data_IF_365175554970
#
_entry.id   IF_365175554970
#
_cell.length_a   1.000
_cell.length_b   1.000
_cell.length_c   1.000
_cell.angle_alpha   90.00
_cell.angle_beta   90.00
_cell.angle_gamma   90.00
#
_symmetry.space_group_name_H-M   'P 1'
#
loop_
_entity.id
_entity.type
_entity.pdbx_description
1 polymer ?
#
# COMPACT_ATOMS: atom_id res chain seq x y z
N UNK A 1 14.46 0.82 -16.85
CA UNK A 1 13.20 1.08 -16.36
C UNK A 1 12.73 2.17 -17.39
N UNK A 2 11.33 1.90 -17.64
CA UNK A 2 10.77 2.75 -19.12
C UNK A 2 10.45 4.42 -18.19
N UNK A 3 10.54 5.22 -19.09
CA UNK A 3 10.02 6.98 -18.33
C UNK A 3 8.05 6.93 -17.98
N UNK A 4 7.48 5.59 -18.76
CA UNK A 4 6.22 5.86 -18.19
C UNK A 4 6.11 5.78 -16.68
N UNK A 5 6.65 5.44 -16.09
CA UNK A 5 7.20 4.56 -14.46
C UNK A 5 6.98 5.69 -13.87
N UNK A 6 8.11 6.54 -14.67
CA UNK A 6 8.72 8.18 -13.96
C UNK A 6 7.56 9.06 -13.78
N UNK A 7 6.79 9.31 -15.12
CA UNK A 7 5.80 10.06 -15.06
C UNK A 7 4.90 9.54 -14.29
N UNK A 8 4.32 8.45 -14.09
CA UNK A 8 3.16 7.53 -13.27
C UNK A 8 3.25 8.54 -11.72
N UNK A 9 4.65 8.53 -11.72
CA UNK A 9 5.01 8.91 -9.96
C UNK A 9 5.12 10.45 -9.70
N UNK A 10 5.18 10.87 -10.57
CA UNK A 10 5.00 12.72 -10.69
C UNK A 10 3.73 13.25 -10.76
N UNK A 11 2.79 12.35 -10.91
CA UNK A 11 1.25 12.89 -10.54
C UNK A 11 0.63 12.23 -9.58
N UNK A 12 1.57 11.47 -9.02
CA UNK A 12 0.65 11.02 -7.50
C UNK A 12 1.16 11.68 -5.94
N UNK A 13 2.63 11.94 -6.32
CA UNK A 13 3.16 13.14 -5.15
C UNK A 13 2.23 14.44 -5.50
N UNK A 14 2.34 15.15 -6.78
CA UNK A 14 1.15 16.67 -6.24
C UNK A 14 0.24 16.18 -5.60
N UNK A 15 -0.64 15.07 -5.90
CA UNK A 15 -2.28 14.64 -5.48
C UNK A 15 -2.13 13.92 -3.72
N UNK A 16 -1.06 13.43 -3.34
CA UNK A 16 -0.97 12.77 -1.88
C UNK A 16 -0.98 13.78 -0.98
N UNK A 17 -0.23 14.96 -1.83
CA UNK A 17 -0.82 16.43 -0.48
C UNK A 17 -1.78 17.17 -0.68
N UNK A 18 -2.66 17.22 -2.26
CA UNK A 18 -3.73 17.55 -2.13
C UNK A 18 -4.80 16.65 -1.39
N UNK A 19 -4.71 14.95 -1.35
CA UNK A 19 -5.04 13.93 -1.02
C UNK A 19 -4.81 14.23 0.74
N UNK A 20 -4.01 14.73 1.78
CA UNK A 20 -3.81 15.33 2.77
C UNK A 20 -4.67 16.45 3.25
N UNK A 21 -4.99 17.42 2.07
CA UNK A 21 -5.56 18.76 2.46
C UNK A 21 -7.14 18.43 2.56
N UNK A 22 -7.77 17.19 1.87
CA UNK A 22 -8.91 16.19 1.95
C UNK A 22 -9.14 15.38 3.09
N UNK A 23 -8.43 14.44 3.22
CA UNK A 23 -8.18 13.88 4.68
C UNK A 23 -8.35 14.53 5.99
N UNK A 24 -7.14 15.18 5.65
CA UNK A 24 -7.26 16.49 6.70
C UNK A 24 -8.09 17.67 6.24
N UNK A 25 -9.72 17.73 6.26
CA UNK A 25 -10.41 19.16 5.96
C UNK A 25 -9.29 19.89 7.02
N UNK A 26 -9.53 21.09 6.16
CA UNK A 26 -8.71 22.25 7.24
C UNK A 26 -10.24 23.19 8.36
N UNK A 27 -10.34 21.88 9.01
CA UNK A 27 -10.79 22.53 10.69
C UNK A 27 -9.54 22.43 11.34
N UNK A 28 -9.00 23.41 11.97
CA UNK A 28 -7.35 23.12 12.81
C UNK A 28 -8.28 22.44 13.36
N UNK A 29 -7.79 21.32 13.54
CA UNK A 29 -8.00 20.42 14.89
C UNK A 29 -7.27 20.57 15.96
N UNK A 30 -7.67 21.21 16.77
CA UNK A 30 -6.69 22.08 18.15
C UNK A 30 -7.29 20.92 19.07
N UNK A 31 -7.86 19.78 18.84
CA UNK A 31 -8.50 18.38 19.43
C UNK A 31 -7.42 17.20 19.00
N UNK A 32 -7.22 16.33 20.76
CA UNK A 32 -6.90 15.04 20.89
C UNK A 32 -8.03 14.19 20.03
N UNK A 33 -7.38 12.97 19.06
CA UNK A 33 -8.43 12.11 18.28
C UNK A 33 -8.31 10.79 18.96
N UNK A 34 -9.08 10.37 18.98
CA UNK A 34 -9.14 8.57 18.97
C UNK A 34 -9.10 8.28 17.85
N UNK A 35 -8.31 7.27 16.82
CA UNK A 35 -8.63 6.38 15.89
C UNK A 35 -8.42 5.43 15.89
N UNK A 36 -8.64 3.96 14.80
CA UNK A 36 -8.32 2.99 13.99
C UNK A 36 -7.28 2.99 13.08
N UNK A 37 -5.99 2.94 13.67
CA UNK A 37 -4.85 3.19 12.14
C UNK A 37 -5.03 2.61 11.07
N UNK A 38 -5.96 1.44 11.61
CA UNK A 38 -5.79 0.70 9.69
C UNK A 38 -7.08 1.27 9.25
N UNK A 39 -8.01 1.49 9.92
CA UNK A 39 -9.18 1.87 8.84
C UNK A 39 -8.98 3.43 8.10
N UNK A 40 -8.35 4.68 9.04
CA UNK A 40 -7.76 5.20 8.39
C UNK A 40 -6.99 5.24 7.16
N UNK A 41 -5.87 4.49 7.31
CA UNK A 41 -5.07 4.14 6.45
C UNK A 41 -5.62 3.08 5.23
N UNK A 42 -6.47 2.28 5.40
CA UNK A 42 -7.80 1.36 4.89
C UNK A 42 -8.27 2.71 3.54
N UNK A 43 -8.38 3.60 4.35
CA UNK A 43 -9.32 5.05 3.62
C UNK A 43 -8.47 5.74 2.65
N UNK A 44 -6.97 5.62 3.14
CA UNK A 44 -6.00 7.15 2.64
C UNK A 44 -5.70 6.14 0.85
N UNK A 45 -5.55 4.52 1.19
CA UNK A 45 -5.03 3.94 -0.15
C UNK A 45 -5.83 3.74 -0.54
N UNK A 46 -7.07 3.59 -0.54
CA UNK A 46 -8.52 3.16 -1.29
C UNK A 46 -8.35 4.80 -1.87
N UNK A 47 -8.46 5.66 -1.84
CA UNK A 47 -8.86 7.21 -2.17
C UNK A 47 -7.36 7.44 -3.52
N UNK A 48 -6.20 7.23 -2.94
CA UNK A 48 -4.98 7.05 -4.00
C UNK A 48 -5.23 5.94 -5.13
N UNK A 49 -5.56 4.77 -4.69
CA UNK A 49 -5.55 3.95 -5.71
C UNK A 49 -6.51 4.50 -6.67
N UNK A 50 -8.06 4.42 -6.49
CA UNK A 50 -9.17 5.18 -7.59
C UNK A 50 -8.21 6.57 -7.94
N UNK A 51 -8.07 7.22 -7.39
CA UNK A 51 -7.01 8.51 -8.01
C UNK A 51 -6.05 8.16 -9.02
N UNK A 52 -5.67 7.16 -8.68
CA UNK A 52 -3.86 6.65 -10.09
C UNK A 52 -4.56 5.89 -10.46
N UNK A 53 -5.88 5.30 -10.42
CA UNK A 53 -6.09 4.45 -11.52
C UNK A 53 -7.48 5.30 -12.50
N UNK A 54 -8.23 5.92 -11.81
CA UNK A 54 -9.48 6.63 -12.81
C UNK A 54 -9.04 8.60 -12.83
N UNK A 55 -7.98 9.15 -12.28
CA UNK A 55 -7.75 10.24 -12.29
C UNK A 55 -8.71 10.92 -11.36
N UNK A 56 -8.61 12.53 -11.63
CA UNK A 56 -9.32 13.16 -11.03
C UNK A 56 -10.62 13.55 -10.82
N UNK A 57 -11.30 13.58 -12.97
CA UNK A 57 -12.07 13.69 -12.89
C UNK A 57 -13.00 13.02 -13.19
N UNK A 58 -13.35 11.60 -12.32
CA UNK A 58 -14.11 10.60 -12.07
C UNK A 58 -14.87 10.39 -10.41
N UNK A 59 -15.17 11.80 -10.28
CA UNK A 59 -15.32 11.64 -8.73
C UNK A 59 -16.68 10.92 -8.44
N UNK A 60 -17.85 11.35 -9.73
CA UNK A 60 -18.75 10.89 -9.31
C UNK A 60 -19.25 9.89 -9.01
N UNK A 61 -18.22 8.31 -9.31
CA UNK A 61 -18.03 6.90 -9.50
C UNK A 61 -17.85 6.26 -7.81
N UNK A 62 -16.72 7.56 -7.22
CA UNK A 62 -16.23 7.14 -5.69
C UNK A 62 -16.72 6.35 -5.05
N UNK A 63 -18.14 7.03 -4.82
CA UNK A 63 -18.64 6.23 -3.37
C UNK A 63 -19.79 5.26 -3.91
N UNK A 64 -19.61 5.00 -5.40
CA UNK A 64 -20.55 3.83 -5.61
C UNK A 64 -19.32 2.66 -6.08
N UNK A 65 -17.68 2.80 -6.18
CA UNK A 65 -16.61 1.95 -6.22
C UNK A 65 -16.64 1.69 -4.80
N UNK A 66 -16.78 2.58 -3.66
CA UNK A 66 -16.23 2.50 -2.57
C UNK A 66 -17.22 1.30 -2.16
N UNK A 67 -18.71 1.56 -1.95
CA UNK A 67 -19.51 0.82 -1.60
C UNK A 67 -19.58 -0.51 -2.07
N UNK A 68 -19.37 -0.85 -3.24
CA UNK A 68 -19.37 -2.16 -4.33
C UNK A 68 -18.17 -2.70 -3.94
N UNK A 69 -16.87 -2.12 -3.53
CA UNK A 69 -15.26 -2.45 -3.25
C UNK A 69 -15.56 -3.13 -1.53
N UNK A 70 -16.57 -2.14 -0.68
CA UNK A 70 -16.30 -2.95 0.30
C UNK A 70 -17.44 -4.71 0.52
N UNK A 71 -18.01 -4.58 -0.19
CA UNK A 71 -18.85 -5.75 -0.46
C UNK A 71 -18.17 -6.71 -0.97
N UNK A 72 -17.48 -6.72 -1.81
CA UNK A 72 -16.42 -7.68 -2.53
C UNK A 72 -15.61 -7.93 -1.09
N UNK A 73 -14.83 -7.51 -0.79
CA UNK A 73 -13.56 -7.14 0.28
C UNK A 73 -14.57 -8.76 1.15
N UNK A 74 -15.85 -8.26 1.87
CA UNK A 74 -15.91 -8.91 2.68
C UNK A 74 -16.13 -10.61 2.57
N UNK A 75 -16.31 -11.48 1.21
CA UNK A 75 -16.25 -12.26 0.51
C UNK A 75 -15.19 -12.64 -0.12
N UNK A 76 -13.59 -11.80 -0.10
CA UNK A 76 -13.09 -12.39 -0.52
C UNK A 76 -12.03 -13.94 0.26
N UNK A 77 -12.11 -13.99 1.73
CA UNK A 77 -11.99 -14.64 2.46
C UNK A 77 -12.99 -15.49 3.22
N UNK A 78 -14.01 -15.63 2.13
CA UNK A 78 -15.28 -16.58 2.61
C UNK A 78 -15.05 -18.10 1.61
N UNK A 79 -15.79 -19.14 2.58
CA UNK A 79 -15.85 -20.18 1.37
C UNK A 79 -16.24 -19.65 0.51
N UNK A 80 -16.01 -20.66 -1.15
CA UNK A 80 -16.36 -20.35 -2.40
C UNK A 80 -17.69 -20.51 -2.98
N UNK A 81 -18.50 -20.87 -1.89
CA UNK A 81 -19.94 -21.37 -1.79
C UNK A 81 -20.65 -20.30 -2.63
N UNK A 82 -21.24 -20.09 -3.44
CA UNK A 82 -21.84 -19.65 -3.78
C UNK A 82 -23.87 -19.55 -4.33
N UNK A 83 -23.72 -19.49 -3.00
CA UNK A 83 -25.74 -19.87 -2.71
C UNK A 83 -26.12 -18.55 -2.27
N UNK A 84 -27.59 -18.19 -2.71
CA UNK A 84 -28.35 -16.94 -1.85
C UNK A 84 -27.77 -16.91 -0.04
N UNK A 85 -27.37 -15.75 0.04
CA UNK A 85 -27.49 -15.33 1.38
C UNK A 85 -25.79 -15.44 1.93
N UNK A 86 -24.89 -15.85 1.31
CA UNK A 86 -23.66 -16.23 1.59
C UNK A 86 -22.88 -14.90 1.23
N UNK A 87 -21.32 -14.68 1.90
CA UNK A 87 -20.57 -13.63 1.89
C UNK A 87 -20.03 -13.78 0.65
N UNK A 88 -19.77 -14.55 -0.06
CA UNK A 88 -19.00 -15.13 -1.71
C UNK A 88 -20.07 -14.77 -2.64
N UNK A 89 -21.45 -15.02 -2.41
CA UNK A 89 -22.72 -14.75 -3.54
C UNK A 89 -22.50 -13.08 -3.26
N UNK A 90 -22.64 -12.35 -2.21
CA UNK A 90 -23.02 -11.37 -2.30
C UNK A 90 -21.18 -10.31 -2.90
N UNK A 91 -20.40 -10.65 -2.97
CA UNK A 91 -19.17 -10.57 -3.28
C UNK A 91 -19.05 -10.57 -4.54
N UNK A 92 -19.45 -11.74 -5.17
CA UNK A 92 -19.96 -12.05 -6.50
C UNK A 92 -21.07 -10.79 -7.24
N UNK A 93 -21.98 -10.64 -6.72
CA UNK A 93 -22.47 -9.57 -7.15
C UNK A 93 -22.15 -8.21 -7.26
N UNK A 94 -21.38 -8.11 -6.25
CA UNK A 94 -20.33 -6.46 -6.03
C UNK A 94 -19.07 -6.84 -7.04
N UNK A 95 -18.60 -7.74 -7.45
CA UNK A 95 -17.55 -7.70 -8.70
C UNK A 95 -18.66 -7.23 -9.71
N UNK A 96 -19.58 -8.10 -10.09
CA UNK A 96 -20.66 -7.80 -11.44
C UNK A 96 -20.90 -6.32 -11.62
N UNK A 97 -21.35 -5.57 -10.48
CA UNK A 97 -21.47 -4.30 -10.18
C UNK A 97 -20.42 -3.31 -10.62
N UNK A 98 -19.41 -3.62 -9.78
CA UNK A 98 -17.88 -2.95 -9.73
C UNK A 98 -17.48 -2.78 -11.49
N UNK A 99 -17.27 -4.34 -12.26
CA UNK A 99 -16.75 -4.53 -13.40
C UNK A 99 -18.20 -3.20 -14.67
N UNK A 100 -19.07 -3.03 -13.97
CA UNK A 100 -20.63 -2.47 -14.78
C UNK A 100 -19.75 -0.84 -14.62
N UNK A 101 -19.99 -0.60 -13.56
CA UNK A 101 -18.72 1.19 -13.22
C UNK A 101 -17.84 1.14 -13.95
N UNK A 102 -16.69 0.28 -14.05
CA UNK A 102 -15.73 0.56 -14.73
C UNK A 102 -16.15 0.69 -16.34
N UNK A 103 -17.00 -0.10 -16.75
CA UNK A 103 -17.27 0.23 -18.44
C UNK A 103 -18.07 0.84 -18.53
N UNK A 104 -18.94 1.53 -17.73
CA UNK A 104 -19.54 2.94 -18.24
C UNK A 104 -18.33 4.36 -18.07
N UNK A 105 -17.72 4.15 -17.01
CA UNK A 105 -16.06 4.90 -17.24
C UNK A 105 -15.37 5.23 -18.48
N UNK A 106 -14.92 3.58 -18.99
CA UNK A 106 -14.07 3.16 -20.30
C UNK A 106 -15.20 3.94 -21.48
N UNK A 107 -16.43 3.49 -21.42
CA UNK A 107 -17.25 4.08 -22.48
C UNK A 107 -17.71 5.78 -22.52
N UNK A 108 -17.43 6.33 -21.60
CA UNK A 108 -17.17 7.59 -21.33
C UNK A 108 -16.23 8.22 -21.66
N UNK A 109 -15.32 7.76 -21.19
CA UNK A 109 -14.06 8.42 -21.52
C UNK A 109 -13.69 8.36 -23.39
N UNK A 110 -13.72 7.07 -23.91
CA UNK A 110 -13.97 6.92 -25.49
C UNK A 110 -15.14 7.81 -26.13
N UNK A 111 -16.13 8.15 -25.95
CA UNK A 111 -17.11 9.23 -26.39
C UNK A 111 -16.28 10.97 -26.15
N UNK A 112 -15.39 10.94 -24.83
CA UNK A 112 -15.10 12.36 -25.31
C UNK A 112 -14.15 12.94 -26.13
N UNK A 113 -13.64 11.40 -26.57
CA UNK A 113 -12.46 11.65 -27.57
C UNK A 113 -10.75 12.57 -26.92
N UNK A 114 -10.58 12.34 -25.31
CA UNK A 114 -9.48 13.03 -25.00
C UNK A 114 -8.32 11.81 -25.03
N UNK A 115 -7.46 11.93 -25.72
CA UNK A 115 -6.13 11.40 -26.21
C UNK A 115 -5.24 11.17 -25.45
N UNK A 116 -5.29 11.95 -24.27
CA UNK A 116 -3.89 12.16 -23.08
C UNK A 116 -4.38 11.51 -21.85
N UNK A 117 -4.87 10.29 -21.41
CA UNK A 117 -4.96 10.18 -20.03
C UNK A 117 -3.64 9.81 -19.39
N UNK A 118 -3.49 10.58 -18.22
CA UNK A 118 -2.26 9.98 -17.63
C UNK A 118 -2.11 9.23 -16.34
N UNK A 119 -3.34 8.50 -16.55
CA UNK A 119 -3.77 7.51 -15.22
C UNK A 119 -3.78 6.46 -15.68
N UNK A 120 -3.97 5.39 -15.04
CA UNK A 120 -4.13 3.88 -14.84
C UNK A 120 -4.71 2.96 -16.30
N UNK A 121 -5.93 3.73 -15.62
CA UNK A 121 -6.89 3.25 -16.92
C UNK A 121 -6.48 3.41 -18.21
N UNK A 122 -6.42 5.28 -18.59
CA UNK A 122 -5.63 5.18 -19.40
C UNK A 122 -4.80 4.75 -20.22
N UNK A 123 -3.69 3.89 -19.54
CA UNK A 123 -2.78 3.28 -20.08
C UNK A 123 -3.34 1.71 -20.40
N UNK A 124 -4.47 1.30 -19.73
CA UNK A 124 -5.10 -0.20 -20.21
C UNK A 124 -6.24 -0.20 -21.43
N UNK A 125 -6.25 1.65 -21.62
CA UNK A 125 -7.03 1.86 -22.70
C UNK A 125 -6.89 2.03 -24.27
N UNK A 126 -5.21 1.63 -23.99
CA UNK A 126 -4.47 2.29 -24.96
C UNK A 126 -4.57 1.09 -25.64
N UNK A 127 -4.70 1.38 -27.17
CA UNK A 127 -5.11 -0.07 -28.62
C UNK A 127 -3.35 -0.87 -28.40
N UNK A 128 -2.26 -0.20 -27.93
CA UNK A 128 -0.97 -1.19 -27.69
C UNK A 128 -1.10 -2.63 -26.70
N UNK A 129 -2.02 -1.83 -25.70
CA UNK A 129 -2.20 -3.23 -24.69
C UNK A 129 -2.95 -4.49 -25.13
N UNK A 130 -3.58 -3.95 -26.18
CA UNK A 130 -4.29 -5.55 -26.64
C UNK A 130 -5.59 -5.88 -25.72
N UNK A 131 -5.71 -5.87 -24.52
CA UNK A 131 -6.86 -6.11 -23.83
C UNK A 131 -8.26 -5.35 -24.16
N UNK A 132 -9.40 -6.53 -23.86
CA UNK A 132 -10.66 -6.20 -24.05
C UNK A 132 -11.55 -5.33 -22.69
N UNK A 133 -12.29 -4.93 -23.36
CA UNK A 133 -12.91 -4.36 -22.08
C UNK A 133 -13.34 -4.75 -20.42
N UNK A 134 -13.45 -6.16 -20.37
CA UNK A 134 -14.01 -7.23 -19.68
C UNK A 134 -12.39 -7.43 -19.06
N UNK A 135 -11.65 -7.80 -19.92
CA UNK A 135 -9.90 -7.72 -19.08
C UNK A 135 -9.33 -5.83 -18.16
N UNK A 136 -9.67 -5.27 -19.06
CA UNK A 136 -9.20 -4.01 -18.23
C UNK A 136 -10.00 -4.05 -17.02
N UNK A 137 -11.55 -4.20 -16.71
CA UNK A 137 -12.66 -3.95 -15.67
C UNK A 137 -11.69 -5.22 -14.89
N UNK A 138 -11.42 -6.55 -15.06
CA UNK A 138 -10.51 -7.00 -13.94
C UNK A 138 -9.74 -6.78 -13.36
N UNK A 139 -8.90 -5.96 -14.61
CA UNK A 139 -7.43 -5.35 -14.06
C UNK A 139 -7.65 -4.58 -12.89
N UNK A 140 -8.35 -3.49 -13.71
CA UNK A 140 -8.70 -2.49 -12.88
C UNK A 140 -9.21 -3.35 -10.93
N UNK A 141 -10.02 -3.86 -11.31
CA UNK A 141 -10.60 -4.37 -10.02
C UNK A 141 -9.62 -5.10 -8.88
N UNK A 142 -8.78 -5.65 -9.98
CA UNK A 142 -7.52 -6.40 -9.18
C UNK A 142 -6.58 -5.30 -8.52
N UNK A 143 -6.26 -4.65 -8.96
CA UNK A 143 -5.53 -3.18 -8.93
C UNK A 143 -5.78 -2.96 -7.75
N UNK A 144 -7.26 -2.17 -7.56
CA UNK A 144 -7.62 -1.62 -6.65
C UNK A 144 -7.57 -2.58 -5.28
N UNK A 145 -8.02 -4.29 -5.58
CA UNK A 145 -7.39 -5.17 -4.30
C UNK A 145 -5.89 -4.54 -3.76
N UNK A 146 -5.27 -4.57 -4.09
CA UNK A 146 -3.90 -5.23 -4.67
C UNK A 146 -2.88 -4.02 -3.48
N UNK A 147 -3.80 -2.46 -4.20
CA UNK A 147 -2.75 -1.50 -3.50
C UNK A 147 -3.62 -1.00 -2.32
N UNK A 148 -5.06 -1.51 -1.78
CA UNK A 148 -5.46 -0.86 -0.70
C UNK A 148 -5.14 -1.55 0.34
N UNK A 149 -4.91 -3.08 0.30
CA UNK A 149 -4.99 -3.19 1.82
C UNK A 149 -3.35 -3.92 2.33
N UNK A 150 -2.36 -4.06 1.23
CA UNK A 150 -1.26 -4.67 1.18
C UNK A 150 -0.80 -3.03 2.19
N UNK A 151 -0.39 -2.24 1.60
CA UNK A 151 0.13 -0.65 1.97
C UNK A 151 -0.70 0.18 3.22
N UNK A 152 -1.74 -0.50 3.29
CA UNK A 152 -2.81 0.21 4.62
C UNK A 152 -1.91 -0.55 5.77
N UNK A 153 -2.29 -2.19 5.76
CA UNK A 153 -1.01 -2.86 6.33
C UNK A 153 0.39 -2.53 7.21
N UNK A 154 1.33 -2.62 5.75
CA UNK A 154 2.43 -1.55 5.94
C UNK A 154 2.24 -0.29 6.87
N UNK A 155 1.42 0.25 6.64
CA UNK A 155 1.28 1.82 7.11
C UNK A 155 0.80 1.67 8.80
N UNK A 156 -0.27 0.76 8.97
CA UNK A 156 -0.30 0.49 10.40
C UNK A 156 0.52 -0.21 11.43
N UNK A 157 1.70 -0.92 10.38
CA UNK A 157 3.06 -1.53 11.28
C UNK A 157 3.75 -0.46 11.26
N UNK A 158 4.13 0.53 10.50
CA UNK A 158 5.28 1.59 10.72
C UNK A 158 4.58 2.40 11.78
N UNK A 159 3.78 2.84 11.87
CA UNK A 159 2.97 3.60 12.79
C UNK A 159 3.14 3.12 14.69
N UNK A 160 2.59 1.50 14.69
CA UNK A 160 3.21 0.59 15.86
C UNK A 160 5.00 0.49 16.01
N UNK A 161 5.52 0.28 15.13
CA UNK A 161 7.14 0.07 15.32
C UNK A 161 7.45 1.72 15.62
N UNK A 162 7.17 2.31 14.71
CA UNK A 162 7.53 3.67 15.16
C UNK A 162 7.01 4.54 17.21
N UNK A 163 6.25 4.03 16.62
CA UNK A 163 5.72 3.95 18.53
C UNK A 163 6.12 3.29 19.76
N UNK A 164 6.64 2.57 19.62
CA UNK A 164 7.42 1.62 20.03
C UNK A 164 9.20 1.51 20.30
N UNK A 165 9.23 2.51 18.77
CA UNK A 165 10.86 2.59 18.74
C UNK A 165 11.25 4.58 19.14
N UNK A 166 10.65 5.01 20.28
CA UNK A 166 10.83 6.43 20.35
C UNK A 166 12.63 6.98 19.37
N UNK A 167 13.94 6.78 19.53
CA UNK A 167 14.91 7.23 19.26
C UNK A 167 14.61 6.83 17.53
N UNK A 168 13.79 5.79 17.13
CA UNK A 168 14.08 5.61 15.81
C UNK A 168 12.93 7.08 15.09
N UNK A 169 11.95 7.28 15.84
CA UNK A 169 10.72 8.25 15.59
C UNK A 169 11.53 9.35 15.76
N UNK A 170 12.46 9.37 16.31
CA UNK A 170 13.21 10.87 16.50
C UNK A 170 13.87 11.36 15.14
N UNK A 171 15.18 10.41 15.10
CA UNK A 171 15.93 9.90 13.44
C UNK A 171 14.87 10.49 12.77
N UNK A 172 13.58 10.01 12.54
CA UNK A 172 12.53 10.16 11.24
C UNK A 172 11.71 11.62 11.66
N UNK A 173 11.39 11.79 12.80
CA UNK A 173 11.28 13.25 12.73
C UNK A 173 12.42 14.57 12.28
N UNK A 174 13.54 14.24 12.72
CA UNK A 174 14.94 14.88 12.36
C UNK A 174 14.50 15.40 10.78
N UNK A 175 14.94 14.04 10.28
CA UNK A 175 15.33 13.71 8.77
C UNK A 175 13.88 14.70 7.96
N UNK A 176 12.68 14.32 8.78
CA UNK A 176 11.54 14.92 7.77
C UNK A 176 11.57 16.58 8.03
N UNK A 177 12.15 17.45 9.62
CA UNK A 177 12.40 18.59 9.86
C UNK A 177 13.54 19.20 8.75
N UNK A 178 14.22 18.36 8.86
CA UNK A 178 15.48 18.76 7.82
C UNK A 178 15.04 19.54 6.71
N UNK A 179 14.21 18.30 6.26
CA UNK A 179 13.84 18.49 4.68
C UNK A 179 12.73 19.82 4.32
N UNK A 180 11.93 19.78 5.55
CA UNK A 180 11.03 21.13 5.54
C UNK A 180 12.13 22.56 6.02
N UNK A 181 12.89 22.39 6.59
CA UNK A 181 13.54 24.15 6.86
C UNK A 181 14.88 24.74 5.31
N UNK A 182 15.11 23.01 5.05
CA UNK A 182 15.85 23.43 3.78
C UNK A 182 14.67 23.81 2.65
N UNK A 183 13.62 23.57 2.63
CA UNK A 183 12.73 24.04 1.67
C UNK A 183 12.27 25.68 2.01
N UNK A 184 11.78 25.58 3.02
CA UNK A 184 11.69 27.05 3.22
C UNK A 184 12.65 28.40 3.10
N UNK A 185 14.11 27.50 3.35
CA UNK A 185 15.56 28.38 3.74
C UNK A 185 15.74 28.99 1.77
N UNK A 186 14.66 28.00 1.07
CA UNK A 186 14.99 28.09 -0.41
C UNK A 186 13.14 29.01 -1.42
N UNK A 187 13.17 29.34 -0.53
CA UNK A 187 11.20 30.09 -0.51
C UNK A 187 10.38 28.81 -1.65
N UNK A 188 10.48 27.45 -1.23
CA UNK A 188 9.85 26.70 -1.79
C UNK A 188 8.55 26.38 -1.34
N UNK A 189 7.58 26.07 -1.85
CA UNK A 189 6.46 25.24 -1.82
C UNK A 189 6.70 24.27 -0.58
N UNK A 190 5.69 24.49 0.50
CA UNK A 190 6.02 23.37 1.57
C UNK A 190 5.27 21.78 1.10
N UNK A 191 4.79 21.67 0.38
CA UNK A 191 4.85 20.24 -0.47
C UNK A 191 5.79 19.79 -0.86
N UNK A 192 5.90 17.95 -0.77
CA UNK A 192 6.72 17.13 -1.12
C UNK A 192 7.48 17.17 -3.20
N UNK A 193 8.55 17.33 -3.72
CA UNK A 193 8.49 17.40 -4.86
C UNK A 193 9.55 16.02 -4.75
N UNK A 194 9.77 15.11 -5.82
CA UNK A 194 10.63 13.86 -6.25
C UNK A 194 11.60 14.22 -5.95
N UNK A 195 12.57 15.23 -5.56
CA UNK A 195 14.35 15.12 -4.89
C UNK A 195 14.02 15.10 -3.47
N UNK A 196 12.53 15.26 -3.28
CA UNK A 196 12.90 15.64 -1.63
C UNK A 196 12.17 14.15 -0.98
N UNK A 197 11.22 13.49 -2.03
CA UNK A 197 11.39 11.85 -1.66
C UNK A 197 12.88 10.99 -1.72
N UNK A 198 13.87 11.49 -2.54
CA UNK A 198 14.94 11.12 -2.34
C UNK A 198 15.92 11.39 -1.04
N UNK A 199 15.56 12.12 -0.14
CA UNK A 199 16.13 12.57 1.11
C UNK A 199 15.88 11.91 2.19
N UNK A 200 14.99 11.03 1.97
CA UNK A 200 14.62 10.49 3.28
C UNK A 200 14.90 8.69 3.48
N UNK A 201 16.04 8.45 3.65
CA UNK A 201 17.08 7.44 3.41
C UNK A 201 17.03 6.84 5.10
N UNK A 202 16.83 7.52 6.03
CA UNK A 202 16.33 6.94 7.29
C UNK A 202 14.21 6.24 7.12
N UNK A 203 14.37 7.25 7.11
CA UNK A 203 12.41 6.44 6.56
C UNK A 203 12.43 5.64 5.70
N UNK A 204 13.22 5.32 4.31
CA UNK A 204 13.70 4.61 3.58
C UNK A 204 13.60 3.33 4.27
N UNK A 205 14.83 2.82 5.55
CA UNK A 205 15.21 2.13 5.90
C UNK A 205 13.79 1.53 6.85
N UNK A 206 13.44 2.21 7.56
CA UNK A 206 12.20 2.40 8.60
C UNK A 206 11.06 1.13 7.72
N UNK A 207 10.93 1.78 6.65
CA UNK A 207 9.78 0.93 5.55
C UNK A 207 10.43 -0.12 5.18
N UNK A 208 11.87 -0.28 4.98
CA UNK A 208 12.39 -1.72 4.42
C UNK A 208 12.48 -2.83 6.10
N UNK A 209 13.00 -2.27 6.78
CA UNK A 209 12.32 -3.31 8.02
C UNK A 209 11.14 -3.67 8.68
N UNK A 210 10.04 -2.53 8.36
CA UNK A 210 8.82 -2.89 8.33
C UNK A 210 8.50 -3.57 8.12
N UNK A 211 8.73 -3.68 6.68
CA UNK A 211 8.35 -5.00 5.73
C UNK A 211 8.76 -6.23 5.63
N UNK A 212 10.23 -6.24 6.27
CA UNK A 212 10.59 -7.32 6.97
C UNK A 212 10.12 -8.53 8.16
N UNK A 213 9.83 -6.92 9.21
CA UNK A 213 9.59 -7.48 10.52
C UNK A 213 8.07 -8.27 10.37
N UNK A 214 7.36 -7.45 9.77
CA UNK A 214 5.66 -7.88 9.53
C UNK A 214 5.49 -8.62 8.62
N UNK A 215 6.68 -8.92 7.95
CA UNK A 215 5.96 -9.48 6.38
C UNK A 215 4.58 -9.92 5.90
N UNK A 216 4.49 -8.66 5.48
CA UNK A 216 2.71 -8.37 4.93
C UNK A 216 2.28 -9.51 4.29
N UNK A 217 3.01 -9.91 3.63
CA UNK A 217 2.98 -11.14 2.64
C UNK A 217 3.92 -12.17 3.42
N UNK A 218 2.81 -13.48 4.52
CA UNK A 218 3.85 -14.09 4.75
C UNK A 218 4.48 -15.21 3.91
N UNK A 219 3.30 -15.68 3.02
CA UNK A 219 3.78 -16.66 1.82
C UNK A 219 3.23 -16.15 0.69
N UNK A 220 3.89 -17.21 -0.55
CA UNK A 220 2.77 -17.07 -1.77
C UNK A 220 2.46 -18.34 -2.39
N UNK A 221 1.24 -18.44 -2.90
CA UNK A 221 0.84 -20.11 -3.47
C UNK A 221 1.68 -20.15 -5.03
N UNK A 222 2.24 -21.02 -5.09
CA UNK A 222 2.80 -22.15 -6.48
C UNK A 222 1.90 -23.20 -6.68
N UNK A 223 2.26 -23.47 -8.37
CA UNK A 223 2.04 -24.77 -8.35
C UNK A 223 3.36 -25.30 -9.21
N UNK A 224 3.64 -26.69 -8.57
CA UNK A 224 4.71 -27.21 -9.83
C UNK A 224 4.01 -27.72 -10.69
N UNK A 225 4.70 -27.27 -12.29
CA UNK A 225 4.42 -27.62 -13.63
C UNK A 225 4.97 -28.42 -14.18
N UNK A 226 5.81 -29.17 -13.40
CA UNK A 226 6.78 -30.43 -13.77
C UNK A 226 7.22 -30.81 -12.16
N UNK A 227 7.58 -32.39 -12.16
CA UNK A 227 8.72 -32.89 -11.41
C UNK A 227 10.16 -31.92 -10.94
N UNK A 228 10.11 -31.50 -9.89
CA UNK A 228 11.19 -30.31 -9.67
C UNK A 228 12.04 -31.20 -8.29
N UNK A 229 13.65 -31.42 -8.64
CA UNK A 229 14.67 -32.04 -8.32
C UNK A 229 15.01 -30.73 -6.88
N UNK A 230 15.21 -30.39 -6.07
CA UNK A 230 15.81 -29.11 -5.09
C UNK A 230 16.24 -30.15 -3.56
N UNK A 231 17.42 -29.35 -3.75
CA UNK A 231 18.02 -30.47 -2.31
C UNK A 231 18.15 -31.78 -1.90
N UNK A 232 17.82 -33.09 -3.09
CA UNK A 232 17.48 -34.03 -3.10
C UNK A 232 16.25 -34.69 -2.83
N UNK A 233 15.14 -33.58 -2.80
CA UNK A 233 14.05 -33.56 -2.49
C UNK A 233 12.73 -33.72 -3.70
N UNK A 234 12.21 -34.90 -4.23
CA UNK A 234 11.59 -34.49 -4.86
C UNK A 234 10.43 -33.94 -4.99
N UNK A 235 9.81 -32.71 -5.83
CA UNK A 235 8.55 -32.19 -5.48
C UNK A 235 7.61 -32.26 -7.05
N UNK A 236 6.76 -33.25 -7.05
CA UNK A 236 6.01 -33.75 -7.99
C UNK A 236 5.15 -32.65 -8.51
N UNK A 237 4.97 -32.92 -9.84
CA UNK A 237 3.83 -31.83 -10.35
C UNK A 237 2.71 -31.93 -10.11
N UNK A 238 2.06 -30.72 -10.37
CA UNK A 238 0.86 -30.21 -9.69
C UNK A 238 0.86 -30.50 -8.22
N UNK A 239 1.90 -30.39 -7.28
CA UNK A 239 1.97 -30.43 -6.23
C UNK A 239 1.31 -28.57 -5.74
N UNK A 240 1.17 -28.17 -5.16
CA UNK A 240 1.23 -26.38 -4.33
C UNK A 240 2.32 -26.33 -3.30
N UNK A 241 3.34 -25.43 -3.87
CA UNK A 241 4.39 -24.87 -3.03
C UNK A 241 3.81 -23.74 -2.28
N UNK A 242 4.49 -23.56 -0.85
CA UNK A 242 4.17 -22.46 -0.10
C UNK A 242 5.78 -21.43 0.04
N UNK A 243 6.49 -21.04 -0.62
CA UNK A 243 7.40 -20.14 -0.46
C UNK A 243 6.99 -19.57 0.79
N UNK A 244 7.94 -19.71 2.17
CA UNK A 244 7.35 -19.29 3.23
C UNK A 244 8.51 -18.04 3.59
N UNK A 245 8.05 -16.45 2.92
CA UNK A 245 8.92 -15.08 3.16
C UNK A 245 9.30 -14.90 4.56
N UNK A 246 8.28 -15.03 5.10
CA UNK A 246 8.34 -14.86 6.29
C UNK A 246 9.82 -15.32 7.39
N UNK A 247 9.71 -16.65 6.98
CA UNK A 247 10.97 -17.61 7.48
C UNK A 247 12.44 -16.91 7.15
N UNK A 248 11.93 -16.73 5.74
CA UNK A 248 13.43 -16.15 5.53
C UNK A 248 13.95 -14.49 6.15
N UNK A 249 12.50 -13.82 6.28
CA UNK A 249 12.81 -12.44 6.80
C UNK A 249 13.26 -12.78 8.16
N UNK A 250 12.71 -13.57 8.92
CA UNK A 250 13.19 -13.97 10.29
C UNK A 250 14.00 -14.97 10.68
N UNK A 251 14.84 -14.88 9.67
CA UNK A 251 16.01 -16.03 9.92
C UNK A 251 17.17 -15.76 10.80
N UNK A 252 17.42 -15.95 11.87
CA UNK A 252 19.00 -15.47 12.62
C UNK A 252 19.91 -15.70 11.40
N UNK A 253 20.36 -16.45 10.30
CA UNK A 253 21.43 -16.47 9.65
C UNK A 253 21.50 -15.68 8.55
N UNK A 254 20.43 -15.20 8.49
CA UNK A 254 20.08 -13.63 7.08
C UNK A 254 20.23 -12.60 7.98
N UNK A 255 19.42 -12.31 9.39
CA UNK A 255 19.31 -11.20 9.81
C UNK A 255 19.72 -11.67 11.73
N UNK A 256 20.72 -11.03 11.96
CA UNK A 256 21.01 -10.91 13.37
C UNK A 256 20.13 -10.19 14.28
N UNK A 257 19.51 -11.24 15.25
CA UNK A 257 18.52 -10.73 16.31
C UNK A 257 17.39 -10.42 15.61
N UNK A 258 16.89 -11.16 14.46
CA UNK A 258 15.51 -10.87 13.62
C UNK A 258 13.95 -10.37 14.23
N UNK A 259 14.17 -10.49 15.88
CA UNK A 259 13.06 -9.89 16.31
C UNK A 259 12.59 -8.31 16.74
N UNK A 260 14.43 -7.97 16.67
CA UNK A 260 14.30 -6.73 16.55
C UNK A 260 14.11 -5.83 15.82
N UNK A 261 13.44 -4.91 16.09
CA UNK A 261 13.23 -3.28 15.24
C UNK A 261 14.23 -2.57 15.03
N UNK A 262 15.34 -2.96 13.44
CA UNK A 262 16.45 -2.02 13.85
C UNK A 262 16.57 -1.30 12.15
N UNK A 263 16.10 -0.75 12.10
CA UNK A 263 16.40 -0.02 10.46
C UNK A 263 17.79 0.04 9.90
N UNK A 264 18.94 0.28 10.86
CA UNK A 264 20.45 0.19 10.75
C UNK A 264 21.04 -0.74 9.70
N UNK A 265 20.21 -2.30 9.70
CA UNK A 265 20.48 -3.26 8.73
C UNK A 265 20.26 -2.87 7.26
N UNK A 266 19.54 -1.76 7.21
CA UNK A 266 19.31 -1.44 5.51
C UNK A 266 20.43 -0.36 4.99
N UNK A 267 21.35 -0.06 5.81
CA UNK A 267 22.32 0.69 5.93
C UNK A 267 23.29 -0.05 5.00
N UNK A 268 23.49 -0.89 4.35
CA UNK A 268 23.82 -2.23 3.36
C UNK A 268 22.38 -2.79 2.89
N UNK A 269 22.78 -2.93 1.57
CA UNK A 269 22.31 -3.88 1.11
C UNK A 269 22.22 -5.37 1.51
N UNK A 270 20.73 -6.24 1.50
CA UNK A 270 20.53 -7.14 2.46
C UNK A 270 21.47 -7.99 1.10
N UNK A 271 21.73 -9.54 1.59
CA UNK A 271 22.23 -10.64 0.87
C UNK A 271 21.30 -11.08 -0.28
N UNK A 272 21.45 -11.53 -1.49
CA UNK A 272 20.66 -12.07 -2.42
C UNK A 272 19.84 -13.06 -2.16
N UNK A 273 18.65 -12.83 -2.31
CA UNK A 273 17.51 -14.02 -1.88
C UNK A 273 17.17 -13.83 -0.35
N UNK A 274 17.47 -13.14 0.40
CA UNK A 274 16.92 -13.03 2.04
C UNK A 274 15.93 -12.19 2.39
N UNK A 275 15.75 -10.78 1.26
CA UNK A 275 14.81 -9.88 1.38
C UNK A 275 14.04 -10.02 0.62
N UNK A 276 12.90 -10.46 0.23
CA UNK A 276 11.98 -10.38 -0.65
C UNK A 276 10.41 -9.67 -0.42
N UNK A 277 10.06 -9.12 0.15
CA UNK A 277 8.71 -8.16 0.88
C UNK A 277 8.15 -7.98 -0.69
N UNK A 278 8.35 -7.90 -1.73
CA UNK A 278 7.31 -7.47 -2.89
C UNK A 278 7.69 -8.84 -3.59
N UNK A 279 8.29 -10.43 -3.25
CA UNK A 279 8.63 -11.05 -3.87
C UNK A 279 9.72 -11.37 -5.04
N UNK A 280 9.75 -11.91 -6.03
CA UNK A 280 11.15 -12.01 -6.79
C UNK A 280 10.85 -12.64 -8.25
N UNK A 281 11.21 -12.34 -9.32
CA UNK A 281 11.02 -12.55 -10.71
C UNK A 281 9.95 -12.26 -11.57
N UNK A 282 9.21 -13.33 -12.45
CA UNK A 282 7.90 -12.40 -13.63
C UNK A 282 6.67 -12.32 -12.35
N UNK A 283 6.97 -12.47 -11.13
CA UNK A 283 5.76 -12.13 -10.24
C UNK A 283 6.02 -11.00 -9.19
N UNK A 284 6.90 -10.41 -9.40
CA UNK A 284 7.72 -9.85 -8.65
C UNK A 284 6.20 -8.49 -8.75
N UNK A 285 6.30 -7.08 -7.42
CA UNK A 285 5.21 -6.51 -7.10
C UNK A 285 5.17 -5.52 -8.22
N UNK A 286 4.23 -5.54 -9.45
CA UNK A 286 4.22 -3.95 -10.24
C UNK A 286 4.52 -2.48 -9.61
N UNK A 287 3.89 -3.10 -8.41
CA UNK A 287 3.09 -1.57 -7.30
C UNK A 287 4.40 -1.63 -6.37
N UNK A 288 5.95 -1.71 -6.58
CA UNK A 288 6.40 -1.69 -5.30
C UNK A 288 6.95 0.14 -4.85
N UNK A 289 7.82 0.18 -6.23
CA UNK A 289 7.56 1.80 -6.17
C UNK A 289 7.39 2.86 -5.77
N UNK A 290 5.30 2.36 -6.42
CA UNK A 290 4.02 3.21 -6.26
C UNK A 290 4.00 3.31 -4.52
N UNK A 291 3.74 1.86 -3.88
CA UNK A 291 3.99 1.64 -2.62
C UNK A 291 5.13 2.15 -1.47
N UNK A 292 5.70 2.23 -2.00
CA UNK A 292 6.94 3.24 -0.90
C UNK A 292 6.98 4.50 -1.05
N UNK A 293 6.83 4.98 -2.38
CA UNK A 293 6.16 6.55 -2.05
C UNK A 293 4.97 7.11 -1.52
N UNK A 294 3.59 6.23 -1.28
CA UNK A 294 2.78 5.95 -0.81
C UNK A 294 2.97 6.79 0.51
N UNK A 295 4.15 5.82 1.11
CA UNK A 295 4.45 5.90 2.55
C UNK A 295 5.33 6.85 2.50
N UNK A 296 6.22 6.93 2.36
CA UNK A 296 7.29 8.05 2.37
C UNK A 296 6.53 9.12 2.69
N UNK A 297 5.61 9.96 1.55
CA UNK A 297 4.73 10.95 1.60
C UNK A 297 3.97 11.14 2.73
N UNK A 298 2.86 9.75 3.27
CA UNK A 298 2.10 9.55 4.59
C UNK A 298 2.89 9.94 5.34
N UNK A 299 4.73 9.30 5.79
CA UNK A 299 5.17 9.72 6.99
C UNK A 299 6.03 11.12 7.32
N UNK A 300 6.15 11.56 6.08
CA UNK A 300 6.62 12.88 5.81
C UNK A 300 5.04 13.77 6.58
N UNK A 301 3.95 13.64 6.07
CA UNK A 301 3.07 14.74 6.91
C UNK A 301 2.84 14.02 8.03
N UNK A 302 2.68 12.90 8.44
CA UNK A 302 2.09 12.08 9.76
C UNK A 302 3.22 12.48 10.63
N UNK A 303 4.52 13.25 10.31
CA UNK A 303 5.74 13.39 11.82
C UNK A 303 5.48 14.57 11.58
N UNK A 304 5.84 15.86 10.34
CA UNK A 304 6.08 16.78 10.73
C UNK A 304 4.53 17.60 11.06
N UNK A 305 3.42 16.96 11.04
CA UNK A 305 1.97 17.65 11.99
C UNK A 305 1.54 17.09 12.59
N UNK A 306 2.32 15.91 13.31
CA UNK A 306 1.19 15.10 13.89
C UNK A 306 2.04 14.60 14.97
N UNK A 307 1.96 14.05 16.53
CA UNK A 307 2.30 12.99 17.15
C UNK A 307 1.54 12.21 17.80
N UNK A 308 1.56 10.87 17.80
CA UNK A 308 0.69 9.61 18.19
C UNK A 308 0.96 9.06 19.26
N UNK A 309 0.58 8.57 20.64
CA UNK A 309 0.46 7.52 21.49
C UNK A 309 -0.43 6.25 21.16
N UNK A 310 0.25 5.11 21.11
CA UNK A 310 -0.90 3.77 20.85
C UNK A 310 -1.78 3.36 22.37
N UNK A 311 -2.83 3.32 21.80
CA UNK A 311 -4.10 3.22 23.22
C UNK A 311 -3.96 1.76 23.11
N UNK A 312 -4.30 1.01 24.44
CA UNK A 312 -4.48 -0.25 24.77
C UNK A 312 -3.06 -1.11 25.03
N UNK A 313 -3.02 -2.07 26.03
CA UNK A 313 -1.27 -2.59 26.52
C UNK A 313 -1.39 -3.88 26.01
N UNK A 314 -2.22 -3.81 24.87
CA UNK A 314 -2.43 -6.06 24.39
C UNK A 314 -1.41 -6.04 23.07
N UNK A 315 -0.51 -6.19 23.07
CA UNK A 315 0.84 -6.77 21.97
C UNK A 315 -0.04 -8.25 21.36
N UNK A 316 -1.37 -7.87 20.78
CA UNK A 316 -1.90 -9.02 20.17
C UNK A 316 -1.68 -8.63 18.63
N UNK A 317 -1.89 -10.18 17.89
CA UNK A 317 -1.71 -9.79 16.29
C UNK A 317 -3.17 -10.55 16.22
N UNK A 318 -4.16 -9.92 14.99
CA UNK A 318 -4.95 -10.44 14.51
C UNK A 318 -4.37 -10.99 13.51
N UNK A 319 -5.08 -12.21 12.95
CA UNK A 319 -4.78 -12.52 11.48
C UNK A 319 -6.17 -12.84 10.60
N UNK A 320 -6.03 -11.95 9.55
CA UNK A 320 -6.84 -12.16 8.57
C UNK A 320 -6.30 -12.40 7.32
N UNK A 321 -6.62 -11.78 6.11
CA UNK A 321 -5.46 -11.99 4.75
C UNK A 321 -3.76 -11.34 5.22
N UNK A 322 -4.41 -10.44 6.15
CA UNK A 322 -3.25 -10.10 6.06
C UNK A 322 -2.75 -10.25 7.58
N UNK A 323 -1.53 -10.10 8.62
CA UNK A 323 -1.40 -10.03 10.14
C UNK A 323 -1.32 -8.65 10.08
N UNK A 324 -2.30 -7.93 11.30
CA UNK A 324 -2.49 -6.90 11.68
C UNK A 324 -2.31 -6.66 13.29
N UNK A 325 -1.69 -5.48 13.35
CA UNK A 325 -1.69 -5.33 15.28
C UNK A 325 -3.67 -5.73 15.73
N UNK A 326 -3.91 -6.09 17.10
CA UNK A 326 -5.18 -6.10 17.41
C UNK A 326 -5.94 -5.22 17.29
N UNK A 327 -7.14 -5.12 16.63
CA UNK A 327 -7.70 -3.97 16.52
C UNK A 327 -7.79 -2.87 15.81
N UNK A 328 -6.43 -3.28 15.03
CA UNK A 328 -6.12 -2.23 13.87
C UNK A 328 -6.03 -1.20 14.51
N UNK A 329 -4.99 -1.02 15.48
CA UNK A 329 -4.35 -0.35 16.39
C UNK A 329 -4.61 0.97 16.40
N UNK A 330 -5.82 0.95 17.42
CA UNK A 330 -6.37 2.03 17.94
C UNK A 330 -5.09 3.03 18.61
N UNK A 331 -5.05 4.40 18.05
CA UNK A 331 -4.11 5.35 18.56
C UNK A 331 -4.96 6.58 19.03
N UNK A 332 -4.08 7.43 19.80
CA UNK A 332 -4.72 8.88 20.14
C UNK A 332 -3.37 9.76 19.90
N UNK A 333 -4.52 10.67 18.51
CA UNK A 333 -3.26 11.56 17.54
C UNK A 333 -3.68 12.44 17.99
N UNK A 334 -2.39 13.69 17.97
CA UNK A 334 -2.16 15.21 18.55
C UNK A 334 -1.49 15.80 17.44
N UNK A 335 -2.05 17.03 16.78
CA UNK A 335 -1.35 18.12 16.36
C UNK A 335 0.12 18.55 17.04
N UNK A 336 1.01 18.75 15.97
CA UNK A 336 2.44 19.45 16.57
C UNK A 336 1.75 20.86 16.35
N UNK A 337 1.45 21.51 17.46
CA UNK A 337 1.31 22.87 17.50
C UNK A 337 2.86 23.10 16.70
N UNK A 338 3.09 24.38 16.43
CA UNK A 338 3.88 25.15 15.51
C UNK A 338 4.16 25.84 16.62
#
# INVERSE_FOLDING_TARGET
MELSTMFFLCASLLFIVLFFRTLIKPYYVSKRRLITTFLEMKTFTFNVALLSIFGKEEILYRDALKRCYYTLEQGYNSMPINVPGTLFHKAMKARKELAQIVAQIIWSRRQRKMIDYKDLLGSFMDEKSGLTDDQIADNVIGVIFAARDTTASVLTWIVKYLGENPSVLEAVNEEQECILKSKEERGEDKGLNWEDAKKMPITSRVIQETLRVASILSFTFREAVEDVEYQGYLIPKGWKVLPLFRNIHHSPDNFKEPEKFDPSRFEAAPKPNTFMPFGSGIHMCPGNELAKLEILVLLHHLTTKYRWSVVGAKNGIQYGPFALPQNGLPITLFPKNK
#
